data_IF_259144566427
#
_entry.id   IF_259144566427
#
_cell.length_a   1.000
_cell.length_b   1.000
_cell.length_c   1.000
_cell.angle_alpha   90.00
_cell.angle_beta   90.00
_cell.angle_gamma   90.00
#
_symmetry.space_group_name_H-M   'P 1'
#
loop_
_entity.id
_entity.type
_entity.pdbx_description
1 polymer ?
#
# COMPACT_ATOMS: atom_id res chain seq x y z
N UNK A 1 -13.14 9.99 19.39
CA UNK A 1 -12.31 9.03 19.22
C UNK A 1 -11.39 8.77 20.57
N UNK A 2 -11.55 7.51 21.24
CA UNK A 2 -10.49 7.16 21.96
C UNK A 2 -9.01 7.33 22.33
N UNK A 3 -8.72 7.57 23.45
CA UNK A 3 -7.55 7.61 23.28
C UNK A 3 -6.51 6.58 22.72
N UNK A 4 -6.92 5.18 23.25
CA UNK A 4 -6.38 4.05 22.98
C UNK A 4 -6.88 4.05 20.92
N UNK A 5 -7.40 4.16 20.96
CA UNK A 5 -7.73 4.34 19.07
C UNK A 5 -6.67 5.25 18.59
N UNK A 6 -6.06 6.31 19.09
CA UNK A 6 -5.75 7.10 18.60
C UNK A 6 -4.27 6.49 18.83
N UNK A 7 -3.97 5.79 19.79
CA UNK A 7 -2.41 5.18 20.06
C UNK A 7 -2.40 4.22 19.32
N UNK A 8 -3.40 3.45 18.93
CA UNK A 8 -2.81 2.29 17.60
C UNK A 8 -2.65 2.89 16.24
N UNK A 9 -3.66 3.94 16.06
CA UNK A 9 -3.70 4.66 14.54
C UNK A 9 -2.02 5.38 14.46
N UNK A 10 -1.60 5.61 15.25
CA UNK A 10 -0.58 6.61 15.41
C UNK A 10 0.29 5.27 15.32
N UNK A 11 0.58 4.31 15.96
CA UNK A 11 1.29 3.17 15.78
C UNK A 11 1.63 2.63 14.33
N UNK A 12 0.43 2.57 13.77
CA UNK A 12 -0.04 1.69 12.65
C UNK A 12 0.56 2.86 11.44
N UNK A 13 0.41 4.49 11.70
CA UNK A 13 0.52 4.94 10.71
C UNK A 13 2.93 5.00 11.05
N UNK A 14 3.25 4.72 11.82
CA UNK A 14 4.73 4.87 12.15
C UNK A 14 5.29 3.38 11.55
N UNK A 15 4.73 2.51 11.68
CA UNK A 15 5.26 1.25 10.88
C UNK A 15 4.97 1.16 9.59
N UNK A 16 3.95 1.56 9.27
CA UNK A 16 3.29 1.65 7.78
C UNK A 16 4.39 2.70 6.99
N UNK A 17 5.06 3.62 7.61
CA UNK A 17 5.61 4.60 6.84
C UNK A 17 7.01 4.31 6.84
N UNK A 18 7.48 3.57 7.57
CA UNK A 18 9.07 3.29 7.80
C UNK A 18 8.92 2.08 6.99
N UNK A 19 7.99 0.78 7.15
CA UNK A 19 8.51 -0.16 5.98
C UNK A 19 8.01 0.14 4.53
N UNK A 20 6.77 0.82 5.08
CA UNK A 20 7.11 1.67 3.26
C UNK A 20 7.73 2.21 2.58
N UNK A 21 8.51 3.11 3.55
CA UNK A 21 10.01 4.03 3.13
C UNK A 21 10.99 3.08 2.48
N UNK A 22 11.28 2.15 3.87
CA UNK A 22 12.09 0.82 3.25
C UNK A 22 11.76 -0.11 2.12
N UNK A 23 10.40 -0.34 1.95
CA UNK A 23 10.45 -1.49 0.65
C UNK A 23 9.84 -0.44 -0.21
N UNK A 24 9.17 0.75 -0.63
CA UNK A 24 8.68 1.61 -1.52
C UNK A 24 7.27 0.56 -1.84
N UNK A 25 6.44 0.03 -0.81
CA UNK A 25 5.06 -0.77 -1.19
C UNK A 25 4.22 0.24 -0.45
N UNK A 26 4.28 1.48 -0.24
CA UNK A 26 3.15 2.47 -0.25
C UNK A 26 2.50 2.01 1.53
N UNK A 27 2.92 1.08 2.22
CA UNK A 27 2.16 0.91 3.37
C UNK A 27 0.60 0.38 3.36
N UNK A 28 0.18 0.23 2.72
CA UNK A 28 -0.96 -0.36 2.65
C UNK A 28 -1.32 -1.83 3.09
N UNK A 29 -0.19 -2.57 2.20
CA UNK A 29 -0.07 -3.80 2.88
C UNK A 29 0.31 -4.27 5.02
N UNK A 30 0.63 -3.42 5.11
CA UNK A 30 0.50 -3.16 6.72
C UNK A 30 -0.35 -2.42 7.17
N UNK A 31 -1.19 -1.49 6.79
CA UNK A 31 -2.21 -0.80 7.49
C UNK A 31 -3.26 -1.19 6.79
N UNK A 32 -3.84 -2.32 5.91
CA UNK A 32 -4.64 -2.65 5.87
C UNK A 32 -5.44 -3.79 6.96
N UNK A 33 -4.27 -4.71 6.67
CA UNK A 33 -4.84 -5.82 7.87
C UNK A 33 -4.52 -5.59 9.70
N UNK A 34 -4.15 -4.87 9.71
CA UNK A 34 -3.72 -3.95 11.06
C UNK A 34 -5.19 -3.28 11.66
N UNK A 35 -5.56 -2.34 10.48
CA UNK A 35 -6.98 -2.08 10.93
C UNK A 35 -8.24 -2.38 11.01
N UNK A 36 -7.74 -3.65 10.70
CA UNK A 36 -9.13 -4.59 10.23
C UNK A 36 -8.76 -5.74 11.54
N UNK A 37 -7.78 -6.23 12.07
CA UNK A 37 -7.48 -6.63 12.93
C UNK A 37 -7.54 -6.26 14.43
N UNK A 38 -6.70 -5.04 14.17
CA UNK A 38 -7.04 -4.05 15.93
C UNK A 38 -7.92 -3.44 15.71
N UNK A 39 -8.57 -2.54 14.92
CA UNK A 39 -9.41 -1.93 15.39
C UNK A 39 -11.06 -2.35 15.08
N UNK A 40 -10.93 -3.70 14.27
CA UNK A 40 -11.93 -4.40 13.83
C UNK A 40 -13.11 -3.65 12.52
N UNK A 41 -12.33 -2.78 12.18
CA UNK A 41 -12.66 -2.19 10.42
C UNK A 41 -12.74 -3.25 9.28
N UNK A 42 -13.97 -3.06 8.78
CA UNK A 42 -14.16 -3.65 7.78
C UNK A 42 -13.45 -3.63 6.40
N UNK A 43 -13.13 -4.63 5.81
CA UNK A 43 -12.00 -4.77 5.02
C UNK A 43 -12.71 -3.52 3.51
N UNK A 44 -13.53 -3.45 3.63
CA UNK A 44 -13.67 -2.00 2.38
C UNK A 44 -13.30 -1.21 2.96
N UNK A 45 -13.70 -0.57 4.26
CA UNK A 45 -13.51 0.45 4.71
C UNK A 45 -11.98 1.00 4.96
N UNK A 46 -11.37 -0.28 5.36
CA UNK A 46 -9.66 -0.36 5.47
C UNK A 46 -9.13 0.10 4.18
N UNK A 47 -9.49 -0.07 3.21
CA UNK A 47 -8.76 -0.23 1.71
C UNK A 47 -9.38 1.43 1.67
N UNK A 48 -10.40 1.69 1.88
CA UNK A 48 -10.59 3.08 1.17
C UNK A 48 -9.60 4.32 2.27
N UNK A 49 -9.60 3.78 4.05
CA UNK A 49 -8.64 4.78 4.40
C UNK A 49 -7.79 4.48 4.31
N UNK A 50 -6.89 3.52 3.67
CA UNK A 50 -5.47 3.40 3.34
C UNK A 50 -5.34 4.36 1.87
N UNK A 51 -6.33 4.55 0.88
CA UNK A 51 -6.23 5.17 0.04
C UNK A 51 -6.20 6.83 0.37
N UNK A 52 -6.81 6.98 1.10
CA UNK A 52 -7.42 8.26 1.52
C UNK A 52 -6.04 8.89 2.27
N UNK A 53 -5.37 7.75 3.03
CA UNK A 53 -4.02 8.04 3.62
C UNK A 53 -3.04 8.48 2.69
N UNK A 54 -3.02 7.51 1.45
CA UNK A 54 -1.80 7.71 0.37
C UNK A 54 -2.06 8.94 -0.20
N UNK A 55 -2.80 10.26 -0.43
CA UNK A 55 -3.11 11.21 -1.27
C UNK A 55 -2.40 11.57 -0.44
N UNK A 56 -1.44 12.72 -1.36
CA UNK A 56 -0.60 13.89 -1.05
C UNK A 56 -0.79 14.30 -0.01
N UNK A 57 0.55 14.58 1.47
CA UNK A 57 1.94 14.60 0.73
C UNK A 57 2.84 13.51 1.24
N UNK A 58 1.60 12.44 1.63
CA UNK A 58 2.09 11.31 2.41
C UNK A 58 3.66 10.52 2.37
N UNK A 59 4.09 10.14 0.97
CA UNK A 59 5.39 9.78 0.59
C UNK A 59 6.11 10.96 0.18
N UNK A 60 5.66 12.07 0.36
CA UNK A 60 6.33 13.36 -0.26
C UNK A 60 8.26 13.47 0.06
N UNK A 61 8.61 12.77 1.58
CA UNK A 61 9.78 12.73 2.24
C UNK A 61 10.59 11.84 1.60
N UNK A 62 10.21 10.51 1.85
CA UNK A 62 10.71 9.47 1.10
C UNK A 62 10.60 9.16 0.08
N UNK A 63 9.66 9.89 -0.96
CA UNK A 63 10.23 10.05 -2.44
C UNK A 63 11.46 10.90 -2.49
N UNK A 64 11.56 12.17 -1.72
CA UNK A 64 12.47 13.05 -2.00
C UNK A 64 13.84 12.54 -1.27
N UNK A 65 14.00 11.50 -0.54
CA UNK A 65 14.91 11.01 0.09
C UNK A 65 15.26 10.40 -1.34
N UNK A 66 14.76 9.62 -1.88
CA UNK A 66 15.53 8.53 -3.07
C UNK A 66 15.65 9.47 -4.19
N UNK A 67 14.87 10.29 -4.43
CA UNK A 67 15.30 11.34 -5.82
C UNK A 67 16.53 12.17 -5.59
N UNK A 68 16.58 12.67 -4.10
CA UNK A 68 18.42 13.15 -4.20
C UNK A 68 19.40 12.15 -4.09
N UNK A 69 19.38 11.14 -4.04
CA UNK A 69 19.82 9.70 -4.57
C UNK A 69 20.26 9.05 -6.05
N UNK A 70 19.44 9.87 -6.85
CA UNK A 70 19.47 9.69 -7.92
C UNK A 70 18.08 8.46 -8.06
N UNK A 71 17.62 7.73 -7.58
CA UNK A 71 16.78 6.33 -7.49
C UNK A 71 15.63 6.92 -7.93
N UNK A 72 14.98 8.16 -8.51
CA UNK A 72 13.68 8.14 -8.90
C UNK A 72 13.58 8.11 -10.68
N UNK A 73 12.88 7.68 -11.31
CA UNK A 73 12.87 7.65 -12.59
C UNK A 73 11.56 8.96 -12.98
N UNK A 74 11.86 10.18 -13.16
CA UNK A 74 10.40 11.13 -12.76
C UNK A 74 9.33 10.44 -14.00
N UNK A 75 9.69 10.36 -15.22
CA UNK A 75 8.77 10.09 -16.30
C UNK A 75 8.22 8.75 -16.37
N UNK A 76 8.95 7.93 -15.48
CA UNK A 76 8.54 6.85 -15.33
C UNK A 76 7.06 6.97 -14.17
N UNK A 77 7.41 7.44 -13.44
CA UNK A 77 6.77 8.21 -11.88
C UNK A 77 5.49 8.71 -12.63
N UNK A 78 5.46 10.18 -13.91
CA UNK A 78 4.29 10.33 -13.78
C UNK A 78 3.21 9.40 -14.38
N UNK A 79 3.91 8.46 -15.41
CA UNK A 79 2.87 7.80 -16.33
C UNK A 79 2.97 7.05 -15.38
N UNK A 80 2.89 6.72 -15.25
CA UNK A 80 2.51 5.39 -13.78
C UNK A 80 1.45 5.78 -13.30
N UNK A 81 1.61 7.12 -12.62
CA UNK A 81 0.38 8.29 -11.20
C UNK A 81 -0.63 7.99 -12.45
N UNK A 82 -0.02 9.13 -13.35
CA UNK A 82 -1.60 8.80 -14.04
C UNK A 82 -2.56 7.67 -14.68
N UNK A 83 -1.58 6.84 -15.02
CA UNK A 83 -2.35 5.54 -15.27
C UNK A 83 -3.71 4.91 -13.82
N UNK A 84 -2.77 4.81 -12.87
CA UNK A 84 -2.96 4.59 -11.60
C UNK A 84 -4.35 5.28 -11.57
N UNK A 85 -4.32 6.60 -11.55
CA UNK A 85 -5.26 7.34 -11.34
C UNK A 85 -6.61 6.51 -11.92
N UNK A 86 -6.60 6.45 -13.37
CA UNK A 86 -7.65 5.96 -14.04
C UNK A 86 -8.09 4.43 -13.51
N UNK A 87 -7.08 3.76 -13.80
CA UNK A 87 -6.87 2.21 -13.55
C UNK A 87 -7.80 2.11 -11.86
N UNK A 88 -7.36 3.16 -10.80
CA UNK A 88 -7.58 2.98 -9.62
C UNK A 88 -9.31 3.30 -9.50
N UNK A 89 -9.78 4.46 -10.50
CA UNK A 89 -10.89 4.42 -10.49
C UNK A 89 -12.12 3.62 -10.72
N UNK A 90 -11.41 3.05 -11.57
CA UNK A 90 -12.48 1.64 -12.12
C UNK A 90 -12.36 0.58 -11.25
N UNK A 91 -10.62 0.38 -10.99
CA UNK A 91 -10.55 -1.05 -9.87
C UNK A 91 -11.22 -0.78 -8.35
N UNK A 92 -11.70 0.42 -7.86
CA UNK A 92 -12.26 1.08 -6.95
C UNK A 92 -13.85 0.34 -7.04
N UNK A 93 -14.24 1.10 -8.09
CA UNK A 93 -15.62 0.80 -8.53
C UNK A 93 -15.71 -1.09 -8.45
N UNK A 94 -14.93 -1.77 -8.96
CA UNK A 94 -14.82 -3.15 -9.04
C UNK A 94 -14.71 -3.66 -7.89
N UNK A 95 -14.01 -3.18 -6.94
CA UNK A 95 -14.00 -3.89 -5.26
C UNK A 95 -15.35 -3.38 -4.34
N UNK A 96 -15.48 -2.31 -4.63
CA UNK A 96 -17.22 -1.70 -3.87
C UNK A 96 -17.90 -2.53 -4.25
N UNK A 97 -18.12 -3.38 -5.19
CA UNK A 97 -18.95 -4.45 -5.71
C UNK A 97 -18.95 -5.94 -5.25
N UNK A 98 -17.67 -5.99 -4.83
CA UNK A 98 -17.39 -7.33 -4.37
C UNK A 98 -17.80 -7.68 -3.18
N UNK A 99 -17.99 -8.67 -2.10
CA UNK A 99 -18.13 -8.84 -1.01
C UNK A 99 -16.82 -8.91 -0.13
N UNK A 100 -17.03 -8.94 0.88
CA UNK A 100 -16.29 -8.73 2.51
C UNK A 100 -14.92 -9.79 1.88
N UNK A 101 -15.43 -10.89 2.42
CA UNK A 101 -14.91 -12.11 2.18
C UNK A 101 -14.29 -12.44 0.84
N UNK A 102 -14.46 -12.23 -0.25
CA UNK A 102 -13.77 -12.16 -1.61
C UNK A 102 -12.37 -10.92 -1.15
N UNK A 103 -13.17 -9.96 -1.11
CA UNK A 103 -12.03 -9.27 -0.73
C UNK A 103 -10.81 -9.21 0.41
N UNK A 104 -11.00 -9.78 1.22
CA UNK A 104 -9.96 -10.57 1.81
C UNK A 104 -9.30 -11.06 1.45
N UNK A 105 -9.84 -12.23 0.76
CA UNK A 105 -8.90 -13.81 0.34
C UNK A 105 -7.95 -12.84 -0.89
N UNK A 106 -8.46 -11.86 -1.89
CA UNK A 106 -8.10 -11.58 -2.68
C UNK A 106 -6.78 -10.73 -2.11
N UNK A 107 -6.73 -9.50 -1.00
CA UNK A 107 -5.87 -9.18 -0.77
C UNK A 107 -4.88 -10.28 0.36
N UNK A 108 -5.46 -11.18 0.33
CA UNK A 108 -4.10 -12.13 0.85
C UNK A 108 -3.30 -12.85 0.28
N UNK A 109 -3.98 -13.47 -1.02
CA UNK A 109 -3.91 -14.24 -2.10
C UNK A 109 -2.48 -13.57 -2.88
N UNK A 110 -2.42 -12.21 -3.11
CA UNK A 110 -1.78 -11.37 -4.02
C UNK A 110 -0.64 -10.94 -3.97
N UNK A 111 -0.44 -10.64 -2.51
CA UNK A 111 0.83 -10.28 -1.92
C UNK A 111 1.59 -11.65 -1.65
N UNK A 112 0.55 -13.10 -1.58
CA UNK A 112 1.72 -14.04 -1.52
C UNK A 112 2.21 -14.63 -2.87
N UNK A 113 1.43 -14.15 -3.89
CA UNK A 113 1.73 -14.52 -5.18
C UNK A 113 3.17 -13.92 -5.58
N UNK A 114 2.46 -12.56 -5.33
CA UNK A 114 3.92 -11.26 -6.00
C UNK A 114 4.96 -11.80 -4.83
N UNK A 115 5.16 -12.38 -3.46
CA UNK A 115 6.16 -12.19 -2.93
C UNK A 115 7.21 -13.28 -3.33
N UNK A 116 6.91 -14.73 -3.06
CA UNK A 116 6.86 -15.41 -4.48
C UNK A 116 7.87 -15.84 -5.33
N UNK A 117 7.14 -14.78 -6.52
CA UNK A 117 7.39 -14.63 -7.78
C UNK A 117 9.10 -13.61 -7.17
N UNK A 118 8.77 -12.72 -6.38
CA UNK A 118 10.08 -11.76 -6.25
C UNK A 118 11.77 -12.72 -5.53
N UNK A 119 10.86 -13.94 -4.37
CA UNK A 119 12.16 -14.97 -4.20
C UNK A 119 12.32 -16.01 -5.29
N UNK A 120 11.74 -16.11 -6.39
CA UNK A 120 12.44 -17.25 -6.90
C UNK A 120 12.86 -16.47 -8.53
N UNK A 121 12.18 -15.11 -9.04
CA UNK A 121 12.87 -14.58 -9.56
C UNK A 121 13.47 -13.46 -9.48
N UNK A 122 14.08 -13.02 -8.50
CA UNK A 122 15.37 -12.83 -7.82
C UNK A 122 17.20 -13.62 -8.72
N UNK A 123 16.48 -14.87 -8.13
CA UNK A 123 17.68 -15.42 -8.72
C UNK A 123 18.10 -15.52 -10.22
N UNK A 124 17.12 -15.45 -11.12
CA UNK A 124 17.53 -15.31 -12.49
C UNK A 124 17.75 -13.87 -12.27
N UNK A 125 17.38 -12.87 -11.90
CA UNK A 125 17.65 -11.36 -12.13
C UNK A 125 18.62 -11.12 -11.58
N UNK A 126 19.67 -11.67 -10.92
CA UNK A 126 20.87 -11.36 -10.53
C UNK A 126 22.06 -11.36 -11.19
N UNK A 127 21.52 -11.82 -12.75
CA UNK A 127 22.70 -11.84 -13.57
C UNK A 127 22.85 -10.00 -13.97
N UNK A 128 21.77 -9.23 -13.45
CA UNK A 128 22.32 -8.04 -14.11
C UNK A 128 23.15 -7.54 -13.32
#
# INVERSE_FOLDING_TARGET
METTTALILIVIGLMAGVLGGIFGIGGAIIMIPAMVYFLGVDQHTAQGTSLAVMLPPIGLFAAYNYYKAGQVNIWYAIIIAVSFMIGGYFGSKIALNLPEHVMKKVFGFFPIIMALRLIFAKQAGLQE
#
